data_IF_433497130214
#
_entry.id   IF_433497130214
#
_cell.length_a   1.000
_cell.length_b   1.000
_cell.length_c   1.000
_cell.angle_alpha   90.00
_cell.angle_beta   90.00
_cell.angle_gamma   90.00
#
_symmetry.space_group_name_H-M   'P 1'
#
loop_
_entity.id
_entity.type
_entity.pdbx_description
1 polymer ?
#
# COMPACT_ATOMS: atom_id res chain seq x y z
N UNK A 1 -0.64 17.59 42.89
CA UNK A 1 -1.08 17.77 41.55
C UNK A 1 -2.64 17.38 41.98
N UNK A 2 -3.19 17.44 40.77
CA UNK A 2 -4.89 17.71 41.32
C UNK A 2 -5.35 17.03 39.57
N UNK A 3 -5.41 15.64 39.55
CA UNK A 3 -6.22 15.92 38.04
C UNK A 3 -7.84 15.75 38.47
N UNK A 4 -7.83 17.01 37.54
CA UNK A 4 -9.54 17.75 37.46
C UNK A 4 -10.26 17.19 36.08
N UNK A 5 -9.65 16.46 35.46
CA UNK A 5 -11.02 15.43 34.78
C UNK A 5 -9.95 13.94 34.42
N UNK A 6 -10.79 13.05 34.28
CA UNK A 6 -9.84 11.49 33.48
C UNK A 6 -11.34 11.38 32.58
N UNK A 7 -10.44 10.60 31.89
CA UNK A 7 -10.87 9.72 30.55
C UNK A 7 -10.38 8.42 30.30
N UNK A 8 -11.00 7.02 30.40
CA UNK A 8 -10.20 6.00 30.07
C UNK A 8 -10.33 5.86 28.75
N UNK A 9 -9.13 5.53 27.75
CA UNK A 9 -8.70 5.36 26.03
C UNK A 9 -9.01 4.05 26.01
N UNK A 10 -8.82 2.83 27.01
CA UNK A 10 -8.86 1.30 26.44
C UNK A 10 -7.54 1.48 26.64
N UNK A 11 -7.33 -0.22 26.89
CA UNK A 11 -5.52 -1.21 27.33
C UNK A 11 -4.98 -0.66 28.29
N UNK A 12 -5.77 0.28 29.55
CA UNK A 12 -5.23 0.49 30.64
C UNK A 12 -4.70 1.83 30.32
N UNK A 13 -5.10 3.03 28.96
CA UNK A 13 -4.32 4.50 29.11
C UNK A 13 -5.52 5.31 29.35
N UNK A 14 -5.16 6.45 30.16
CA UNK A 14 -5.83 7.43 30.74
C UNK A 14 -5.42 8.59 29.64
N UNK A 15 -6.78 9.57 28.81
CA UNK A 15 -6.91 10.78 29.26
C UNK A 15 -6.91 11.56 30.66
N UNK A 16 -6.29 12.05 30.97
CA UNK A 16 -6.23 13.05 32.21
C UNK A 16 -6.25 14.91 32.00
N UNK A 17 -6.87 15.53 32.15
CA UNK A 17 -6.72 17.19 32.50
C UNK A 17 -6.30 17.45 33.86
N UNK A 18 -5.04 17.86 33.76
CA UNK A 18 -4.22 18.56 35.15
C UNK A 18 -4.28 20.02 35.14
N UNK A 19 -4.48 20.54 36.20
CA UNK A 19 -4.17 21.97 36.45
C UNK A 19 -2.50 22.72 36.84
N UNK A 20 -1.68 21.80 36.53
CA UNK A 20 -0.37 22.27 36.45
C UNK A 20 0.14 22.35 35.21
N UNK A 21 1.55 22.46 35.03
CA UNK A 21 2.72 22.34 33.50
C UNK A 21 3.32 20.98 34.23
N UNK A 22 2.76 19.65 33.57
CA UNK A 22 3.31 18.72 33.12
C UNK A 22 4.71 17.98 32.87
N UNK A 23 5.66 19.58 32.44
CA UNK A 23 6.89 19.22 32.14
C UNK A 23 7.44 19.34 33.70
N UNK A 24 6.80 20.07 35.26
CA UNK A 24 7.56 20.68 35.93
C UNK A 24 7.50 19.52 37.01
N UNK A 25 6.56 18.17 36.70
CA UNK A 25 5.79 17.36 37.90
C UNK A 25 6.01 16.37 37.13
N UNK A 26 5.98 15.19 37.97
CA UNK A 26 5.72 13.80 37.45
C UNK A 26 4.04 13.17 37.84
N UNK A 27 3.48 13.30 36.55
CA UNK A 27 1.91 12.82 36.38
C UNK A 27 1.77 11.20 37.31
N UNK A 28 1.30 10.90 37.72
CA UNK A 28 0.51 9.38 37.97
C UNK A 28 -0.38 9.01 36.84
N UNK A 29 -0.04 8.69 36.01
CA UNK A 29 -0.33 8.29 34.78
C UNK A 29 0.35 6.99 34.12
N UNK A 30 -0.48 6.23 33.29
CA UNK A 30 0.43 5.16 32.63
C UNK A 30 1.14 5.58 32.24
N UNK A 31 2.51 5.03 31.61
CA UNK A 31 2.91 5.77 30.04
C UNK A 31 2.21 5.24 29.05
N UNK A 32 2.47 6.10 28.09
CA UNK A 32 1.44 5.89 27.25
C UNK A 32 -0.10 7.05 26.97
N UNK A 33 -0.21 7.01 28.23
CA UNK A 33 -1.24 7.84 28.96
C UNK A 33 -0.78 9.59 28.45
N UNK A 34 -2.29 10.61 27.94
CA UNK A 34 -2.51 11.30 27.50
C UNK A 34 -2.99 12.21 28.48
N UNK A 35 -2.41 13.62 28.77
CA UNK A 35 -2.23 14.76 29.92
C UNK A 35 -2.46 16.17 29.13
N UNK A 36 -3.43 16.74 29.24
CA UNK A 36 -4.15 18.00 29.29
C UNK A 36 -3.73 19.19 30.12
N UNK A 37 -3.08 20.13 29.74
CA UNK A 37 -3.30 21.40 31.07
C UNK A 37 -3.82 22.49 31.08
N UNK A 38 -4.07 22.80 31.79
CA UNK A 38 -5.09 23.86 31.84
C UNK A 38 -5.19 24.89 30.77
N UNK A 39 -4.32 25.25 30.06
CA UNK A 39 -4.26 25.98 28.44
C UNK A 39 -4.75 24.79 27.39
N UNK A 40 -5.02 23.56 27.40
CA UNK A 40 -5.94 22.93 26.35
C UNK A 40 -4.23 21.96 25.77
N UNK A 41 -2.97 21.95 26.17
CA UNK A 41 -1.84 21.62 25.54
C UNK A 41 -1.83 20.02 25.99
N UNK A 42 -1.19 19.43 25.06
CA UNK A 42 -1.60 18.11 25.13
C UNK A 42 0.41 17.23 25.42
N UNK A 43 0.18 16.05 26.27
CA UNK A 43 1.21 15.88 26.55
C UNK A 43 1.39 14.17 26.58
N UNK A 44 2.30 13.62 26.72
CA UNK A 44 2.40 12.10 26.04
C UNK A 44 2.81 11.77 27.22
N UNK A 45 2.42 10.82 28.38
CA UNK A 45 3.38 10.19 29.49
C UNK A 45 4.16 9.33 28.61
N UNK A 46 5.66 9.62 29.11
CA UNK A 46 6.86 8.88 28.11
C UNK A 46 7.74 7.90 29.58
N UNK A 47 7.79 8.34 30.58
CA UNK A 47 8.26 7.73 32.00
C UNK A 47 7.32 7.94 32.38
N UNK A 48 7.70 6.41 33.96
CA UNK A 48 7.17 6.69 35.35
C UNK A 48 8.84 7.25 36.11
N UNK A 49 9.85 7.29 35.26
CA UNK A 49 11.25 7.45 36.62
C UNK A 49 11.52 8.61 36.41
N UNK A 50 11.49 9.30 35.01
CA UNK A 50 12.48 9.89 34.46
C UNK A 50 11.90 11.84 34.49
N UNK A 51 12.60 12.57 34.64
CA UNK A 51 12.52 14.01 34.52
C UNK A 51 12.71 14.73 33.35
N UNK A 52 12.27 15.58 32.02
CA UNK A 52 10.89 15.29 32.48
C UNK A 52 9.91 14.22 31.89
N UNK A 53 8.68 13.73 33.01
CA UNK A 53 7.97 12.39 32.48
C UNK A 53 7.16 12.14 31.16
N UNK A 54 6.92 13.57 30.56
CA UNK A 54 6.29 13.85 29.63
C UNK A 54 7.24 14.67 28.28
N UNK A 55 6.12 14.22 27.02
CA UNK A 55 6.71 14.95 25.85
C UNK A 55 5.75 16.02 25.57
N UNK A 56 5.64 17.27 25.08
CA UNK A 56 4.45 17.91 24.57
C UNK A 56 4.27 17.29 22.77
N UNK A 57 2.96 17.16 22.75
CA UNK A 57 2.15 16.82 21.88
C UNK A 57 1.99 18.41 20.98
N UNK A 58 2.79 18.48 20.15
CA UNK A 58 2.58 19.79 18.87
C UNK A 58 1.49 19.64 17.99
N UNK A 59 0.97 18.74 17.88
CA UNK A 59 -0.03 18.47 16.90
C UNK A 59 -1.27 18.30 17.86
N UNK A 60 -2.39 19.49 16.49
CA UNK A 60 -3.54 20.17 17.36
C UNK A 60 -4.96 19.02 16.98
N UNK A 61 -4.47 17.64 16.37
CA UNK A 61 -5.08 16.88 16.31
C UNK A 61 -4.97 15.84 17.79
N UNK A 62 -5.61 15.29 18.10
CA UNK A 62 -6.01 13.84 18.74
C UNK A 62 -5.54 12.65 17.58
N UNK A 63 -4.27 12.40 17.08
CA UNK A 63 -4.25 11.42 16.28
C UNK A 63 -3.96 10.55 17.32
N UNK A 64 -4.54 9.65 17.88
CA UNK A 64 -4.64 9.09 18.86
C UNK A 64 -3.94 7.53 18.91
N UNK A 65 -3.17 7.31 19.57
CA UNK A 65 -1.92 5.79 19.66
C UNK A 65 -2.84 4.62 18.82
N UNK A 66 -2.42 4.60 17.33
CA UNK A 66 -2.65 4.26 16.40
C UNK A 66 -2.80 4.20 15.14
N UNK A 67 -2.82 5.22 14.75
CA UNK A 67 -2.80 6.01 13.54
C UNK A 67 -1.21 5.77 12.94
N UNK A 68 -1.33 4.62 12.17
CA UNK A 68 0.30 4.46 10.93
C UNK A 68 -0.01 5.08 9.83
N UNK A 69 0.54 5.19 9.08
CA UNK A 69 0.74 5.72 7.48
C UNK A 69 1.35 7.01 6.88
N UNK A 70 0.91 7.95 6.04
CA UNK A 70 0.95 8.83 5.71
C UNK A 70 0.30 10.32 5.79
N UNK A 71 0.41 11.32 6.28
CA UNK A 71 -0.12 12.41 6.73
C UNK A 71 -0.66 12.80 5.27
N UNK A 72 0.18 13.10 4.33
CA UNK A 72 0.29 13.97 3.18
C UNK A 72 0.71 13.15 1.73
N UNK A 73 0.16 12.01 1.72
CA UNK A 73 0.04 10.84 0.36
C UNK A 73 0.73 11.71 -0.81
N UNK A 74 -0.21 12.99 -1.23
CA UNK A 74 0.37 14.22 -2.42
C UNK A 74 1.09 14.33 -2.17
N UNK A 75 2.33 14.71 -1.50
CA UNK A 75 3.61 15.03 -1.10
C UNK A 75 4.49 14.18 -1.51
N UNK A 76 3.99 12.63 -2.04
CA UNK A 76 5.25 12.16 -2.53
C UNK A 76 5.05 11.59 -4.05
N UNK A 77 6.65 11.43 -4.00
CA UNK A 77 6.69 10.80 -5.48
C UNK A 77 7.74 9.91 -5.68
N UNK A 78 7.06 8.96 -5.98
CA UNK A 78 7.87 7.47 -5.53
C UNK A 78 8.21 7.58 -6.76
N UNK A 79 9.07 6.24 -7.49
CA UNK A 79 10.02 5.74 -8.27
C UNK A 79 10.42 4.12 -8.64
N UNK A 80 10.06 3.38 -9.50
CA UNK A 80 10.68 1.96 -9.17
C UNK A 80 11.92 1.67 -10.51
N UNK A 81 12.99 1.57 -9.94
CA UNK A 81 13.22 0.64 -11.16
C UNK A 81 14.08 -0.23 -11.18
N UNK A 82 13.66 -1.23 -12.37
CA UNK A 82 13.71 -2.23 -12.48
C UNK A 82 15.31 -2.85 -12.28
N UNK A 83 15.93 -2.28 -13.41
CA UNK A 83 17.40 -2.41 -13.48
C UNK A 83 18.57 -2.67 -12.23
N UNK A 84 17.91 -2.21 -11.07
CA UNK A 84 18.43 -2.12 -9.86
C UNK A 84 17.87 -2.66 -9.08
N UNK A 85 16.57 -3.13 -8.76
CA UNK A 85 15.57 -3.52 -8.12
C UNK A 85 15.62 -2.29 -6.80
N UNK A 86 15.35 -0.80 -7.48
CA UNK A 86 15.17 0.05 -6.34
C UNK A 86 13.75 0.68 -5.71
N UNK A 87 13.28 0.74 -5.22
CA UNK A 87 12.22 2.09 -4.66
C UNK A 87 13.22 3.05 -4.27
N UNK A 88 12.57 4.29 -4.81
CA UNK A 88 13.12 5.37 -4.72
C UNK A 88 11.33 6.15 -4.32
N UNK A 89 11.44 7.22 -2.98
CA UNK A 89 10.73 7.81 -2.45
C UNK A 89 11.23 9.17 -2.29
N UNK A 90 10.88 10.55 -2.66
CA UNK A 90 11.06 11.42 -2.84
C UNK A 90 9.88 12.92 -2.46
N UNK A 91 10.08 14.15 -2.16
CA UNK A 91 9.26 15.06 -1.92
C UNK A 91 8.55 15.69 -3.53
N UNK A 92 7.42 15.48 -3.67
CA UNK A 92 6.43 15.70 -4.81
C UNK A 92 6.60 17.30 -4.70
N UNK A 93 7.57 17.87 -5.88
CA UNK A 93 6.97 19.68 -5.67
C UNK A 93 5.86 19.62 -6.10
N UNK A 94 5.47 20.63 -5.34
CA UNK A 94 6.37 22.13 -4.76
C UNK A 94 6.44 21.76 -3.32
N UNK A 95 5.78 20.87 -2.70
CA UNK A 95 6.54 20.41 -1.43
C UNK A 95 7.68 19.69 -1.49
N UNK A 96 8.42 20.19 -0.23
CA UNK A 96 10.06 20.01 0.68
C UNK A 96 9.95 18.86 1.14
N UNK A 97 9.39 18.31 1.52
CA UNK A 97 9.18 17.05 2.60
C UNK A 97 7.71 16.42 2.68
N UNK A 98 7.60 15.25 2.92
CA UNK A 98 6.69 14.15 3.37
C UNK A 98 6.68 14.17 4.53
N UNK A 99 5.29 13.68 5.28
CA UNK A 99 5.80 13.22 6.83
C UNK A 99 4.43 11.65 6.66
N UNK A 100 5.02 11.00 7.81
CA UNK A 100 4.04 9.50 8.01
C UNK A 100 4.18 9.44 9.50
N UNK A 101 3.51 8.51 9.79
CA UNK A 101 3.43 7.75 11.20
C UNK A 101 3.79 6.31 11.35
N UNK A 102 4.60 5.95 11.87
CA UNK A 102 5.32 4.24 12.39
C UNK A 102 5.38 3.99 13.61
N UNK A 103 4.19 3.08 14.22
CA UNK A 103 4.61 2.65 15.62
C UNK A 103 4.39 3.95 16.57
N UNK A 104 3.18 4.86 15.91
CA UNK A 104 2.77 6.04 17.00
C UNK A 104 4.21 7.15 16.55
N UNK A 105 5.23 7.05 16.25
CA UNK A 105 6.31 8.09 16.18
C UNK A 105 6.13 8.79 14.82
N UNK A 106 6.21 10.02 14.68
CA UNK A 106 5.91 11.15 13.43
C UNK A 106 7.75 11.21 13.08
N UNK A 107 7.50 10.76 11.41
CA UNK A 107 8.57 11.37 10.72
C UNK A 107 8.52 12.06 9.36
N UNK A 108 9.19 12.98 9.28
CA UNK A 108 9.75 13.63 8.36
C UNK A 108 10.73 13.17 7.36
N UNK A 109 10.55 13.30 6.03
CA UNK A 109 11.87 13.29 5.26
C UNK A 109 11.77 14.43 4.23
N UNK A 110 13.10 14.83 3.50
CA UNK A 110 13.01 16.08 3.09
C UNK A 110 13.78 15.58 1.82
N UNK A 111 14.40 14.92 1.48
CA UNK A 111 15.12 14.62 0.70
C UNK A 111 14.95 12.90 -0.14
N UNK A 112 15.65 12.34 -0.79
CA UNK A 112 15.36 11.00 -1.61
C UNK A 112 15.45 9.99 -0.18
N UNK A 113 14.55 9.45 0.06
CA UNK A 113 14.83 8.12 0.79
C UNK A 113 14.74 6.80 -0.20
N UNK A 114 15.45 5.61 0.28
CA UNK A 114 15.25 4.41 -1.26
C UNK A 114 15.48 3.11 -0.53
N UNK A 115 15.47 1.67 -0.95
CA UNK A 115 15.56 0.66 -0.66
C UNK A 115 15.71 0.02 -2.03
N UNK A 116 16.69 -0.95 -1.81
CA UNK A 116 16.73 -2.10 -2.71
C UNK A 116 16.29 -3.36 -2.45
N UNK A 117 15.57 -3.99 -3.24
CA UNK A 117 14.53 -5.17 -2.32
C UNK A 117 15.77 -6.40 -2.56
N UNK A 118 15.18 -7.69 -1.86
CA UNK A 118 16.04 -8.70 -1.27
C UNK A 118 15.89 -9.25 -2.76
N UNK A 119 15.53 -9.13 -4.01
CA UNK A 119 15.58 -10.23 -5.63
C UNK A 119 14.97 -10.90 -5.78
N UNK A 120 14.11 -11.27 -4.36
CA UNK A 120 13.09 -12.95 -4.25
C UNK A 120 11.98 -12.77 -5.30
N UNK A 121 12.13 -13.76 -6.09
CA UNK A 121 10.58 -13.54 -6.99
C UNK A 121 9.36 -13.46 -5.77
N UNK A 122 8.45 -12.74 -6.38
CA UNK A 122 7.14 -12.86 -5.78
C UNK A 122 6.37 -11.44 -4.77
N UNK A 123 5.80 -11.33 -4.45
CA UNK A 123 5.22 -10.34 -3.51
C UNK A 123 6.54 -9.50 -2.71
N UNK A 124 6.72 -8.28 -2.29
CA UNK A 124 7.33 -7.77 -1.71
C UNK A 124 6.64 -6.55 -0.97
N UNK A 125 7.05 -6.49 0.47
CA UNK A 125 5.70 -5.43 0.82
C UNK A 125 6.68 -4.47 1.46
N UNK A 126 6.80 -3.20 1.19
CA UNK A 126 7.50 -1.95 1.16
C UNK A 126 6.99 -1.36 2.31
N UNK A 127 7.59 -1.10 3.54
CA UNK A 127 7.05 -0.07 4.43
C UNK A 127 8.34 0.51 5.37
N UNK A 128 7.72 1.74 6.32
CA UNK A 128 8.63 2.38 7.21
C UNK A 128 8.42 1.74 8.62
N UNK A 129 9.57 1.35 8.95
CA UNK A 129 9.28 0.44 10.71
C UNK A 129 9.07 1.79 11.89
N UNK A 130 9.27 1.43 13.06
CA UNK A 130 9.25 1.71 14.23
C UNK A 130 10.45 2.97 14.54
N UNK A 131 11.57 2.78 13.50
CA UNK A 131 12.72 3.67 13.79
C UNK A 131 12.69 4.72 12.06
N UNK A 132 11.61 4.56 11.27
CA UNK A 132 11.38 5.39 10.32
C UNK A 132 12.28 4.77 9.30
N UNK A 133 12.43 3.80 9.02
CA UNK A 133 13.89 3.13 7.96
C UNK A 133 12.87 2.47 6.97
N UNK A 134 13.21 2.37 5.62
CA UNK A 134 12.66 2.01 4.99
C UNK A 134 12.35 0.19 4.89
N UNK A 135 11.78 -0.88 5.07
CA UNK A 135 11.87 -2.23 5.08
C UNK A 135 11.65 -3.26 4.17
N UNK A 136 11.76 -3.93 3.54
CA UNK A 136 11.42 -5.07 2.52
C UNK A 136 11.38 -6.47 3.11
N UNK A 137 10.47 -6.88 3.11
CA UNK A 137 9.96 -8.09 3.39
C UNK A 137 8.78 -8.52 2.63
N UNK A 138 8.96 -10.17 2.08
CA UNK A 138 8.21 -11.03 1.39
C UNK A 138 7.12 -11.89 1.36
N UNK A 139 7.05 -12.01 2.99
CA UNK A 139 5.74 -12.10 3.95
C UNK A 139 4.97 -11.74 4.63
N UNK A 140 3.77 -11.62 4.37
CA UNK A 140 2.84 -10.57 4.74
C UNK A 140 2.45 -10.84 6.37
N UNK A 141 2.58 -9.79 6.76
CA UNK A 141 2.62 -9.34 8.44
C UNK A 141 1.56 -8.50 8.70
N UNK A 142 0.88 -8.65 9.19
CA UNK A 142 -0.56 -7.61 10.04
C UNK A 142 0.14 -6.43 10.55
N UNK A 143 1.17 -6.48 11.04
CA UNK A 143 1.96 -4.85 11.41
C UNK A 143 2.37 -3.99 10.62
N UNK A 144 2.49 -4.56 9.45
CA UNK A 144 2.42 -3.66 8.27
C UNK A 144 1.25 -2.33 8.13
N UNK A 145 -0.10 -3.43 8.56
CA UNK A 145 -1.15 -2.26 8.48
C UNK A 145 -1.84 -1.63 9.96
N UNK A 146 -1.25 -2.27 10.83
CA UNK A 146 -1.99 -2.40 12.78
C UNK A 146 -0.59 -1.10 12.85
N UNK A 147 0.25 -1.35 12.73
CA UNK A 147 2.07 -0.80 13.51
C UNK A 147 2.80 0.35 12.78
N UNK A 148 2.95 -0.31 11.79
CA UNK A 148 3.92 0.16 10.91
C UNK A 148 3.43 0.66 9.65
N UNK A 149 4.04 1.87 8.85
CA UNK A 149 4.18 2.87 7.70
C UNK A 149 4.17 2.05 6.17
N UNK A 150 3.06 1.06 5.80
CA UNK A 150 3.05 0.52 4.47
C UNK A 150 3.34 1.40 3.43
N UNK A 151 3.91 0.98 3.09
CA UNK A 151 4.50 1.72 1.53
C UNK A 151 3.52 0.95 0.48
N UNK A 152 3.70 0.20 0.03
CA UNK A 152 3.89 -0.14 -1.16
C UNK A 152 3.89 -1.83 -1.48
N UNK A 153 3.15 -2.08 -2.37
CA UNK A 153 3.65 -3.99 -2.44
C UNK A 153 3.94 -4.00 -4.04
N UNK A 154 4.62 -4.82 -4.64
CA UNK A 154 5.33 -4.92 -5.83
C UNK A 154 5.24 -6.21 -5.59
N UNK A 155 5.49 -6.87 -7.31
CA UNK A 155 5.48 -8.10 -7.45
C UNK A 155 6.43 -7.77 -8.20
N UNK A 156 7.75 -8.58 -7.89
CA UNK A 156 8.91 -8.81 -8.83
C UNK A 156 9.06 -10.25 -9.50
N UNK A 157 9.04 -10.46 -11.18
CA UNK A 157 9.08 -11.13 -11.98
C UNK A 157 10.93 -11.56 -11.99
N UNK A 158 11.59 -12.03 -11.24
CA UNK A 158 12.60 -12.05 -11.36
C UNK A 158 13.29 -12.97 -12.62
N UNK A 159 12.65 -13.64 -13.10
CA UNK A 159 13.29 -14.30 -14.44
C UNK A 159 13.26 -13.19 -15.91
N UNK A 160 12.11 -12.15 -15.55
CA UNK A 160 12.09 -11.16 -16.90
C UNK A 160 12.80 -9.83 -16.39
N UNK A 161 13.02 -9.98 -15.09
CA UNK A 161 14.07 -8.69 -14.11
C UNK A 161 12.74 -7.78 -13.98
N UNK A 162 11.51 -7.55 -14.12
CA UNK A 162 11.13 -6.79 -14.41
C UNK A 162 9.61 -6.63 -13.00
N UNK A 163 9.65 -5.58 -11.91
CA UNK A 163 7.61 -5.40 -11.73
C UNK A 163 6.84 -5.48 -12.26
N UNK A 164 6.02 -6.11 -12.59
CA UNK A 164 4.62 -6.97 -13.05
C UNK A 164 3.31 -5.81 -12.05
N UNK A 165 3.59 -5.89 -10.98
CA UNK A 165 2.31 -5.19 -9.63
C UNK A 165 3.36 -4.09 -9.29
N UNK A 166 2.73 -2.93 -9.00
CA UNK A 166 2.78 -1.77 -8.16
C UNK A 166 1.54 -1.63 -7.17
N UNK A 167 1.22 -2.02 -6.36
CA UNK A 167 -0.02 -1.20 -5.62
C UNK A 167 0.53 -0.81 -4.27
N UNK A 168 0.02 0.89 -4.36
CA UNK A 168 0.20 2.40 -3.91
C UNK A 168 -0.26 2.11 -2.43
N UNK A 169 0.32 1.65 -1.34
CA UNK A 169 -0.47 1.19 0.06
C UNK A 169 -0.41 2.76 0.59
N UNK A 170 0.49 3.48 0.63
CA UNK A 170 0.92 4.56 0.89
C UNK A 170 -0.69 6.04 0.62
N UNK A 171 -1.39 5.45 -0.15
CA UNK A 171 -2.70 5.90 -0.16
C UNK A 171 -3.46 5.97 0.72
N UNK A 172 -3.35 5.08 1.39
CA UNK A 172 -4.08 4.90 2.83
C UNK A 172 -3.73 6.10 3.93
N UNK A 173 -4.73 7.05 4.15
CA UNK A 173 -4.01 8.13 4.54
C UNK A 173 -3.62 7.79 6.26
N UNK A 174 -3.00 8.42 6.90
CA UNK A 174 -3.20 8.11 8.60
C UNK A 174 -4.51 8.82 9.57
N UNK A 175 -5.62 8.60 8.80
CA UNK A 175 -6.80 9.34 9.05
C UNK A 175 -7.77 7.96 9.51
N UNK A 176 -7.36 6.23 9.70
CA UNK A 176 -8.12 5.55 10.15
C UNK A 176 -7.01 4.72 11.00
N UNK A 177 -7.57 4.26 12.05
CA UNK A 177 -7.05 3.48 13.10
C UNK A 177 -6.50 1.90 12.07
N UNK A 178 -5.15 1.67 12.21
CA UNK A 178 -4.65 0.46 12.10
C UNK A 178 -5.60 -0.31 11.81
N UNK A 179 -6.45 -1.26 12.56
CA UNK A 179 -7.40 -1.99 13.33
C UNK A 179 -8.86 -1.45 12.37
N UNK A 180 -9.09 -0.39 11.68
CA UNK A 180 -9.91 -0.33 10.87
C UNK A 180 -9.36 -0.35 9.48
N UNK A 181 -8.53 -0.20 9.55
CA UNK A 181 -7.43 -0.15 7.77
C UNK A 181 -7.35 -1.92 7.87
N UNK A 182 -7.12 -2.65 8.96
CA UNK A 182 -7.30 -4.20 8.76
C UNK A 182 -8.67 -5.44 8.16
N UNK A 183 -9.86 -4.47 9.00
CA UNK A 183 -11.04 -4.67 8.48
C UNK A 183 -11.31 -4.01 7.53
N UNK A 184 -11.10 -3.27 7.07
CA UNK A 184 -11.68 -2.75 5.33
C UNK A 184 -11.14 -3.88 4.32
N UNK A 185 -9.93 -4.23 4.75
CA UNK A 185 -8.97 -5.00 3.42
C UNK A 185 -9.49 -6.66 3.71
N UNK A 186 -10.02 -6.91 4.82
CA UNK A 186 -10.63 -7.99 5.11
C UNK A 186 -12.12 -8.11 4.78
N UNK A 187 -12.79 -7.30 4.96
CA UNK A 187 -14.29 -7.46 4.61
C UNK A 187 -14.75 -6.83 2.96
N UNK A 188 -14.01 -5.20 2.91
CA UNK A 188 -14.40 -4.78 1.73
C UNK A 188 -13.51 -5.04 0.76
N UNK A 189 -11.89 -5.39 1.27
CA UNK A 189 -11.02 -5.68 0.07
C UNK A 189 -11.43 -4.28 -1.68
N UNK A 190 -10.76 -4.77 -2.56
CA UNK A 190 -10.69 -4.02 -3.89
C UNK A 190 -11.93 -4.09 -4.38
N UNK A 191 -13.08 -2.73 -4.58
CA UNK A 191 -14.01 -2.08 -5.14
C UNK A 191 -14.35 -1.99 -6.43
N UNK A 192 -14.54 -2.26 -7.56
CA UNK A 192 -15.38 -1.53 -8.70
C UNK A 192 -16.35 -0.34 -8.42
N UNK A 193 -16.41 0.54 -8.33
CA UNK A 193 -17.55 1.85 -8.14
C UNK A 193 -18.53 1.95 -9.57
N UNK A 194 -17.50 2.26 -10.15
CA UNK A 194 -17.94 2.58 -12.06
C UNK A 194 -17.34 1.99 -13.13
N UNK A 195 -17.95 2.16 -14.17
CA UNK A 195 -17.28 1.99 -14.88
C UNK A 195 -16.91 0.32 -15.53
N UNK A 196 -15.51 -0.30 -16.43
CA UNK A 196 -15.00 -1.21 -16.54
C UNK A 196 -15.91 -2.10 -17.61
N UNK A 197 -17.00 -1.76 -18.29
CA UNK A 197 -17.62 -2.49 -19.28
C UNK A 197 -16.28 -3.00 -20.41
N UNK A 198 -16.14 -3.32 -21.12
CA UNK A 198 -16.07 -3.68 -22.33
C UNK A 198 -16.39 -3.31 -23.60
N UNK A 199 -15.86 -2.14 -24.13
CA UNK A 199 -16.17 -1.67 -25.19
C UNK A 199 -15.72 -1.94 -26.63
N UNK A 200 -15.92 -1.74 -27.47
CA UNK A 200 -15.89 -1.52 -29.34
C UNK A 200 -15.37 -3.20 -29.38
N UNK A 201 -16.42 -3.67 -29.37
CA UNK A 201 -16.35 -4.97 -29.34
C UNK A 201 -16.70 -5.28 -30.78
N UNK A 202 -16.50 -6.25 -32.01
CA UNK A 202 -16.86 -6.53 -33.10
C UNK A 202 -17.70 -8.07 -32.97
N UNK A 203 -18.64 -7.92 -32.28
CA UNK A 203 -19.35 -9.80 -31.98
C UNK A 203 -19.45 -10.40 -33.15
N UNK A 204 -20.31 -9.74 -34.31
CA UNK A 204 -20.35 -10.78 -35.36
C UNK A 204 -19.49 -11.01 -36.16
N UNK A 205 -18.52 -11.31 -36.28
CA UNK A 205 -17.14 -11.18 -37.42
C UNK A 205 -16.70 -12.48 -37.78
N UNK A 206 -15.95 -12.43 -38.85
CA UNK A 206 -15.24 -13.63 -39.14
C UNK A 206 -14.32 -14.32 -38.79
N UNK A 207 -13.90 -13.41 -37.66
CA UNK A 207 -12.25 -13.71 -37.30
C UNK A 207 -11.14 -13.17 -38.65
N UNK A 208 -11.52 -12.80 -39.36
CA UNK A 208 -10.42 -12.85 -40.61
C UNK A 208 -9.05 -11.24 -40.35
N UNK A 209 -9.90 -10.56 -39.21
CA UNK A 209 -9.20 -9.08 -39.51
C UNK A 209 -8.96 -9.19 -38.64
N UNK A 210 -7.58 -8.53 -37.94
CA UNK A 210 -7.09 -7.70 -36.50
C UNK A 210 -8.38 -7.49 -35.64
N UNK A 211 -9.06 -6.34 -36.05
CA UNK A 211 -10.43 -5.83 -35.22
C UNK A 211 -11.04 -6.76 -34.73
N UNK A 212 -11.40 -8.08 -35.80
CA UNK A 212 -12.51 -8.80 -34.64
C UNK A 212 -12.00 -9.48 -33.87
N UNK A 213 -10.50 -9.32 -33.27
CA UNK A 213 -10.00 -9.77 -31.82
C UNK A 213 -9.49 -9.07 -30.91
N UNK A 214 -10.16 -7.51 -31.08
CA UNK A 214 -9.44 -6.56 -30.44
C UNK A 214 -11.10 -6.27 -29.52
N UNK A 215 -10.99 -5.63 -28.45
CA UNK A 215 -12.03 -4.94 -27.67
C UNK A 215 -11.11 -3.93 -26.97
N UNK A 216 -11.60 -3.02 -26.38
CA UNK A 216 -11.31 -1.83 -25.44
C UNK A 216 -11.74 -1.88 -23.87
N UNK A 217 -11.85 -1.17 -23.18
CA UNK A 217 -12.23 -0.77 -21.80
C UNK A 217 -12.75 0.19 -21.75
N UNK A 218 -14.15 0.81 -20.77
CA UNK A 218 -14.38 2.36 -20.49
C UNK A 218 -13.14 2.56 -19.04
N UNK A 219 -13.50 3.96 -18.66
CA UNK A 219 -12.74 4.11 -17.94
C UNK A 219 -13.33 3.72 -16.55
N UNK A 220 -12.18 3.36 -15.70
CA UNK A 220 -13.35 2.70 -14.34
C UNK A 220 -12.79 3.57 -13.25
N UNK A 221 -13.37 3.70 -12.01
CA UNK A 221 -13.34 4.23 -11.01
C UNK A 221 -13.20 2.95 -10.31
N UNK A 222 -12.04 2.61 -9.16
CA UNK A 222 -11.92 1.75 -8.37
C UNK A 222 -11.53 1.68 -6.97
N UNK A 223 -11.72 1.44 -6.22
CA UNK A 223 -11.33 1.91 -4.32
C UNK A 223 -10.78 0.86 -3.67
N UNK A 224 -9.70 0.70 -3.45
CA UNK A 224 -8.99 0.54 -2.38
C UNK A 224 -9.13 0.89 -1.29
N UNK A 225 -10.59 0.62 -0.50
CA UNK A 225 -10.98 1.09 0.94
C UNK A 225 -11.35 2.61 0.71
N UNK A 226 -10.27 3.51 1.00
CA UNK A 226 -10.73 4.95 1.00
C UNK A 226 -9.42 5.47 -0.01
N UNK A 227 -8.74 4.84 -0.85
CA UNK A 227 -7.74 5.10 -1.74
C UNK A 227 -8.72 5.03 -2.75
N UNK A 228 -8.68 6.09 -4.02
CA UNK A 228 -9.77 6.14 -5.55
C UNK A 228 -8.50 6.06 -6.11
N UNK A 229 -8.55 4.54 -7.13
CA UNK A 229 -7.69 4.25 -8.49
C UNK A 229 -8.92 4.77 -9.99
N UNK A 230 -7.97 5.28 -10.71
CA UNK A 230 -8.56 5.45 -11.86
C UNK A 230 -7.76 4.56 -12.82
N UNK A 231 -8.72 3.67 -13.65
CA UNK A 231 -8.13 3.00 -14.36
C UNK A 231 -8.52 3.69 -16.14
N UNK A 232 -8.00 4.27 -17.04
CA UNK A 232 -8.77 4.83 -17.70
C UNK A 232 -8.60 4.44 -18.90
N UNK A 233 -9.53 5.05 -19.51
CA UNK A 233 -10.15 4.54 -21.04
C UNK A 233 -8.84 3.41 -22.33
N UNK A 234 -8.72 2.27 -22.77
CA UNK A 234 -8.20 2.12 -23.75
C UNK A 234 -9.31 1.57 -24.79
N UNK A 235 -8.88 2.24 -25.74
CA UNK A 235 -9.69 2.16 -27.23
C UNK A 235 -9.52 0.28 -27.85
N UNK A 236 -10.07 0.01 -28.77
CA UNK A 236 -10.16 -1.44 -28.88
C UNK A 236 -8.57 -1.81 -29.71
N UNK A 237 -7.48 -1.02 -29.77
CA UNK A 237 -6.09 -0.99 -30.25
C UNK A 237 -5.08 -0.74 -28.55
N UNK A 238 -5.69 -0.63 -27.70
CA UNK A 238 -5.40 -0.50 -26.51
C UNK A 238 -4.49 -1.68 -25.66
N UNK A 239 -3.73 -1.24 -25.40
CA UNK A 239 -2.43 -2.13 -24.37
C UNK A 239 -3.42 -2.60 -23.11
N UNK A 240 -3.67 -3.62 -23.64
CA UNK A 240 -4.48 -4.69 -22.03
C UNK A 240 -3.41 -5.50 -21.85
N UNK A 241 -3.01 -5.29 -20.39
CA UNK A 241 -2.16 -6.60 -19.80
C UNK A 241 -3.19 -7.66 -19.78
N UNK A 242 -1.88 -8.87 -19.66
CA UNK A 242 -2.36 -10.30 -18.98
C UNK A 242 -1.40 -10.41 -18.36
N UNK A 243 -2.04 -11.09 -17.55
CA UNK A 243 -1.19 -12.08 -16.58
C UNK A 243 -1.98 -13.29 -16.34
N UNK A 244 -0.38 -14.49 -16.46
CA UNK A 244 -0.79 -15.66 -16.15
C UNK A 244 0.09 -15.96 -14.92
N UNK A 245 -0.22 -16.90 -14.58
CA UNK A 245 0.17 -18.04 -13.56
C UNK A 245 1.34 -19.65 -13.94
N UNK A 246 3.00 -19.42 -13.69
CA UNK A 246 3.69 -20.30 -13.94
C UNK A 246 3.75 -21.20 -12.74
N UNK A 247 4.06 -22.80 -12.99
CA UNK A 247 5.02 -23.12 -11.88
C UNK A 247 4.05 -24.61 -10.87
N UNK A 248 4.84 -24.73 -10.13
CA UNK A 248 3.57 -25.61 -9.25
C UNK A 248 3.19 -25.56 -7.97
N UNK A 249 1.96 -25.69 -7.42
CA UNK A 249 1.15 -25.20 -6.61
C UNK A 249 1.61 -25.24 -5.32
N UNK A 250 1.89 -24.07 -4.55
CA UNK A 250 2.55 -23.73 -3.33
C UNK A 250 4.30 -23.11 -3.64
N UNK A 251 4.53 -23.07 -5.20
CA UNK A 251 5.45 -22.74 -5.78
C UNK A 251 4.93 -21.33 -7.17
N UNK A 252 4.41 -21.06 -7.19
CA UNK A 252 3.57 -20.45 -8.60
C UNK A 252 3.84 -19.32 -8.53
N UNK A 253 4.74 -18.81 -9.44
CA UNK A 253 4.85 -17.41 -10.02
C UNK A 253 3.53 -16.74 -10.71
N UNK A 254 3.72 -15.14 -10.94
CA UNK A 254 3.04 -14.37 -11.67
C UNK A 254 3.60 -14.14 -13.03
N UNK A 255 3.42 -14.04 -13.98
CA UNK A 255 3.88 -13.46 -15.15
C UNK A 255 3.14 -12.46 -15.88
N UNK A 256 3.49 -11.29 -16.73
CA UNK A 256 3.13 -10.51 -17.53
C UNK A 256 3.23 -10.40 -19.30
N UNK A 257 2.90 -10.78 -19.57
CA UNK A 257 2.91 -10.84 -21.37
C UNK A 257 3.04 -9.34 -21.51
N UNK A 258 3.94 -9.21 -22.67
CA UNK A 258 4.60 -8.04 -22.83
C UNK A 258 2.82 -7.64 -23.95
N UNK A 259 2.30 -6.30 -23.60
CA UNK A 259 0.85 -5.95 -23.41
C UNK A 259 0.70 -5.43 -25.22
N UNK A 260 -0.19 -6.64 -25.65
CA UNK A 260 -0.30 -5.86 -27.20
C UNK A 260 -1.98 -5.41 -27.42
N UNK A 261 -2.37 -4.58 -28.82
CA UNK A 261 -3.54 -4.87 -29.54
C UNK A 261 -4.55 -6.05 -29.14
N UNK A 262 -4.40 -7.34 -29.14
CA UNK A 262 -4.55 -8.79 -28.88
C UNK A 262 -4.04 -8.79 -27.30
N UNK A 263 -5.31 -8.70 -26.58
CA UNK A 263 -5.61 -8.72 -24.82
C UNK A 263 -5.28 -10.70 -24.80
N UNK A 264 -4.49 -11.52 -25.11
CA UNK A 264 -4.65 -12.80 -24.79
C UNK A 264 -3.32 -13.19 -24.24
N UNK A 265 -2.67 -14.28 -23.99
CA UNK A 265 -1.78 -14.95 -23.41
C UNK A 265 -0.80 -15.87 -24.87
N UNK A 266 0.00 -15.98 -25.11
CA UNK A 266 0.83 -16.16 -26.35
C UNK A 266 1.45 -17.42 -25.97
N UNK A 267 1.72 -18.72 -26.71
CA UNK A 267 1.86 -20.00 -26.44
C UNK A 267 3.54 -19.86 -26.32
N UNK A 268 4.09 -19.18 -27.00
CA UNK A 268 5.62 -18.94 -26.85
C UNK A 268 6.26 -20.14 -27.20
N UNK A 269 5.73 -21.13 -27.76
CA UNK A 269 6.62 -21.99 -28.53
C UNK A 269 6.20 -22.65 -29.87
N UNK A 270 7.74 -22.43 -30.49
CA UNK A 270 7.58 -23.00 -31.81
C UNK A 270 7.71 -21.90 -33.02
N UNK A 271 8.44 -20.57 -32.27
CA UNK A 271 8.08 -19.12 -32.92
C UNK A 271 6.92 -18.94 -33.86
N UNK A 272 6.00 -19.60 -33.52
CA UNK A 272 4.41 -19.01 -33.89
C UNK A 272 3.86 -18.37 -32.30
N UNK A 273 3.12 -17.53 -33.13
CA UNK A 273 2.51 -16.68 -31.26
C UNK A 273 1.04 -16.88 -31.30
N UNK A 274 0.67 -18.26 -31.15
CA UNK A 274 -0.87 -18.89 -31.22
C UNK A 274 -1.23 -18.28 -29.79
N UNK A 275 -2.35 -18.49 -29.51
CA UNK A 275 -3.31 -17.90 -29.03
C UNK A 275 -3.38 -19.26 -27.93
N UNK A 276 -2.51 -18.97 -26.16
CA UNK A 276 -2.87 -19.73 -25.54
C UNK A 276 -3.99 -20.06 -24.01
N UNK A 277 -3.94 -20.69 -23.24
CA UNK A 277 -4.59 -20.07 -21.85
C UNK A 277 -4.04 -20.82 -20.72
N UNK A 278 -4.30 -20.39 -19.76
CA UNK A 278 -3.73 -20.71 -18.38
C UNK A 278 -4.00 -21.79 -17.55
N UNK A 279 -3.19 -23.05 -17.93
CA UNK A 279 -4.14 -24.30 -17.42
C UNK A 279 -3.13 -24.88 -16.13
N UNK A 280 -4.38 -24.80 -15.37
CA UNK A 280 -3.71 -26.33 -14.07
C UNK A 280 -3.30 -27.68 -14.49
N UNK A 281 -2.50 -28.15 -15.13
CA UNK A 281 -2.32 -29.54 -15.18
C UNK A 281 -1.37 -30.78 -13.98
N UNK A 282 -2.36 -31.63 -13.27
CA UNK A 282 -2.20 -31.97 -12.10
C UNK A 282 -1.92 -30.97 -11.37
N UNK A 283 -0.62 -30.55 -10.81
CA UNK A 283 -0.12 -29.97 -10.09
C UNK A 283 0.53 -28.57 -10.38
N UNK A 284 0.23 -28.59 -12.06
CA UNK A 284 1.69 -27.43 -12.59
C UNK A 284 0.56 -26.09 -13.27
N UNK A 285 1.32 -25.27 -13.12
CA UNK A 285 0.54 -24.34 -14.01
C UNK A 285 1.07 -23.98 -15.72
N UNK A 286 1.18 -23.83 -16.67
CA UNK A 286 1.51 -23.98 -17.79
C UNK A 286 0.49 -23.03 -18.51
N UNK A 287 1.49 -22.60 -20.01
CA UNK A 287 0.36 -21.98 -20.73
C UNK A 287 0.07 -23.57 -22.09
N UNK A 288 -1.13 -23.82 -22.03
CA UNK A 288 -1.61 -24.80 -23.12
C UNK A 288 -2.26 -23.66 -24.31
N UNK A 289 -1.77 -24.47 -25.82
CA UNK A 289 -2.25 -23.49 -26.87
C UNK A 289 -3.19 -24.31 -27.17
N UNK A 290 -4.16 -22.94 -27.78
CA UNK A 290 -5.67 -22.94 -28.39
C UNK A 290 -5.43 -23.91 -29.65
N UNK A 291 -6.34 -25.14 -30.28
CA UNK A 291 -6.25 -26.25 -30.89
C UNK A 291 -7.45 -25.47 -31.14
N UNK A 292 -7.27 -25.93 -33.18
CA UNK A 292 -8.34 -24.98 -34.32
C UNK A 292 -9.24 -26.74 -34.28
#
# INVERSE_FOLDING_TARGET
>A
MAITGSVDLGDGLLQVTVDHDPLAVITDVPVGSRIVDANGVYYKKISDTASPSVDVVTDTIPRDFGYNGFLDPENVQETFINGSMTLQLLPKAPATSFTFYSRGNKFTKTGLDSIILSGAEGLHYIYYDGDGVLQDITVWNDDLILEDAIVAIIYWDATNSKQILFAREFFHRNQMSGETHRRLHDVNGYGLSSGGALDSLLVDQSGALSTHCQFGNEASICFDEDAKFTIPFRGPSGLIPVYWQEGVLGSVVWRLDESTSFPVVKSGIGGENRAAYNQLVGVTWQRTQVNN
#
